data_IF_675670000074
#
_entry.id   IF_675670000074
#
_cell.length_a   1.000
_cell.length_b   1.000
_cell.length_c   1.000
_cell.angle_alpha   90.00
_cell.angle_beta   90.00
_cell.angle_gamma   90.00
#
_symmetry.space_group_name_H-M   'P 1'
#
loop_
_entity.id
_entity.type
_entity.pdbx_description
1 polymer ?
#
# COMPACT_ATOMS: atom_id res chain seq x y z
N UNK A 1 -42.99 -10.11 -25.07
CA UNK A 1 -41.17 -11.02 -24.77
C UNK A 1 -40.63 -9.32 -24.57
N UNK A 2 -40.09 -8.69 -23.56
CA UNK A 2 -39.38 -7.75 -23.00
C UNK A 2 -38.60 -7.85 -21.71
N UNK A 3 -39.01 -9.47 -21.24
CA UNK A 3 -38.49 -9.39 -19.77
C UNK A 3 -37.11 -9.98 -19.49
N UNK A 4 -36.48 -10.46 -20.60
CA UNK A 4 -35.25 -11.41 -20.24
C UNK A 4 -34.46 -11.28 -20.61
N UNK A 5 -34.26 -9.50 -21.37
CA UNK A 5 -32.84 -8.96 -21.64
C UNK A 5 -32.85 -8.10 -20.51
N UNK A 6 -33.40 -7.69 -19.04
CA UNK A 6 -32.79 -7.04 -18.09
C UNK A 6 -31.77 -8.09 -17.18
N UNK A 7 -32.46 -9.46 -17.01
CA UNK A 7 -31.61 -10.37 -16.52
C UNK A 7 -29.94 -10.21 -16.52
N UNK A 8 -30.19 -9.67 -18.31
CA UNK A 8 -28.36 -9.99 -18.42
C UNK A 8 -27.01 -8.48 -18.16
N UNK A 9 -28.23 -7.24 -17.92
CA UNK A 9 -27.58 -6.29 -17.56
C UNK A 9 -27.34 -6.31 -15.85
N UNK A 10 -28.08 -6.89 -15.05
CA UNK A 10 -27.42 -6.93 -13.68
C UNK A 10 -26.58 -7.65 -12.91
N UNK A 11 -26.00 -8.49 -14.15
CA UNK A 11 -25.16 -10.03 -13.39
C UNK A 11 -23.91 -8.91 -13.95
N UNK A 12 -23.28 -8.35 -14.91
CA UNK A 12 -22.23 -7.96 -15.63
C UNK A 12 -21.85 -6.66 -14.59
N UNK A 13 -22.87 -5.75 -13.99
CA UNK A 13 -22.42 -4.43 -13.29
C UNK A 13 -22.14 -5.16 -11.68
N UNK A 14 -21.77 -6.26 -10.99
CA UNK A 14 -21.26 -6.98 -10.14
C UNK A 14 -20.01 -7.67 -10.47
N UNK A 15 -19.32 -7.49 -11.44
CA UNK A 15 -18.17 -8.34 -11.55
C UNK A 15 -17.13 -7.23 -11.81
N UNK A 16 -17.25 -5.57 -11.81
CA UNK A 16 -16.15 -4.91 -11.59
C UNK A 16 -15.03 -4.86 -10.27
N UNK A 17 -15.37 -5.65 -9.36
CA UNK A 17 -15.22 -5.16 -7.88
C UNK A 17 -13.71 -5.52 -7.31
N UNK A 18 -13.52 -6.51 -8.30
CA UNK A 18 -12.90 -7.74 -7.22
C UNK A 18 -11.15 -7.91 -7.29
N UNK A 19 -10.48 -6.05 -7.84
CA UNK A 19 -9.27 -6.29 -8.51
C UNK A 19 -8.39 -5.45 -7.40
N UNK A 20 -9.03 -5.10 -6.22
CA UNK A 20 -8.38 -3.92 -5.17
C UNK A 20 -7.55 -4.49 -3.88
N UNK A 21 -8.08 -6.12 -3.97
CA UNK A 21 -7.18 -6.60 -2.79
C UNK A 21 -6.08 -7.26 -2.63
N UNK A 22 -5.58 -7.34 -3.68
CA UNK A 22 -4.05 -7.64 -3.57
C UNK A 22 -2.62 -6.86 -3.65
N UNK A 23 -3.14 -6.10 -4.35
CA UNK A 23 -1.85 -4.62 -3.48
C UNK A 23 -2.35 -3.83 -2.23
N UNK A 24 -3.02 -4.50 -1.58
CA UNK A 24 -3.23 -4.05 -0.18
C UNK A 24 -2.13 -4.95 0.90
N UNK A 25 -1.69 -3.40 2.03
CA UNK A 25 -0.89 -4.34 3.09
C UNK A 25 -1.48 -3.83 4.26
N UNK A 26 -1.77 -4.97 5.24
CA UNK A 26 -2.33 -4.18 6.09
C UNK A 26 -1.55 -4.77 7.52
N UNK A 27 -2.14 -3.80 8.62
CA UNK A 27 -1.41 -4.36 9.92
C UNK A 27 -1.26 -5.61 10.47
N UNK A 28 0.15 -5.85 10.73
CA UNK A 28 -0.59 -7.66 11.46
C UNK A 28 -1.82 -7.83 12.20
N UNK A 29 -2.35 -7.09 13.46
CA UNK A 29 -2.86 -6.97 14.12
C UNK A 29 -4.34 -6.62 13.20
N UNK A 30 -4.31 -5.98 12.30
CA UNK A 30 -5.54 -5.80 11.61
C UNK A 30 -6.32 -7.14 11.54
N UNK A 31 -5.94 -8.24 10.92
CA UNK A 31 -6.64 -9.84 10.93
C UNK A 31 -7.03 -10.34 12.48
N UNK A 32 -6.66 -10.22 13.93
CA UNK A 32 -7.11 -10.82 14.94
C UNK A 32 -8.12 -10.97 15.62
N UNK A 33 -9.63 -10.27 14.92
CA UNK A 33 -10.65 -10.59 15.10
C UNK A 33 -11.78 -11.85 13.65
N UNK A 34 -12.58 -11.96 14.46
CA UNK A 34 -13.47 -12.64 13.24
C UNK A 34 -13.62 -11.57 12.03
N UNK A 35 -13.89 -11.85 11.14
CA UNK A 35 -14.07 -11.15 10.07
C UNK A 35 -14.28 -10.22 9.66
N UNK A 36 -14.20 -8.88 9.93
CA UNK A 36 -15.78 -8.00 10.21
C UNK A 36 -14.89 -7.63 8.86
N UNK A 37 -16.64 -8.05 7.92
CA UNK A 37 -16.75 -7.96 6.42
C UNK A 37 -15.90 -6.50 5.99
N UNK A 38 -15.53 -7.17 5.22
CA UNK A 38 -14.39 -5.95 3.89
C UNK A 38 -15.75 -5.20 3.74
N UNK A 39 -15.92 -4.64 4.60
CA UNK A 39 -16.93 -3.03 4.39
C UNK A 39 -15.83 -2.17 3.43
N UNK A 40 -16.05 -1.80 2.30
CA UNK A 40 -15.47 -0.74 1.41
C UNK A 40 -14.78 -0.04 1.93
N UNK A 41 -13.87 0.04 1.86
CA UNK A 41 -12.92 0.97 2.52
C UNK A 41 -12.43 1.19 1.44
N UNK A 42 -13.53 2.48 1.01
CA UNK A 42 -13.11 3.12 -0.83
C UNK A 42 -11.11 4.11 0.00
N UNK A 43 -10.62 3.51 -1.09
CA UNK A 43 -9.47 4.18 -1.08
C UNK A 43 -9.44 5.76 -0.84
N UNK A 44 -8.20 5.76 0.07
CA UNK A 44 -8.43 6.94 0.72
C UNK A 44 -9.21 7.40 2.06
N UNK A 45 -8.78 6.93 3.26
CA UNK A 45 -8.76 7.60 4.49
C UNK A 45 -8.21 7.01 5.55
N UNK A 46 -7.30 6.25 5.44
CA UNK A 46 -6.27 5.34 6.37
C UNK A 46 -5.19 4.60 5.61
N UNK A 47 -4.57 5.51 4.52
CA UNK A 47 -3.39 4.51 3.67
C UNK A 47 -2.60 5.45 3.50
N UNK A 48 -1.25 4.54 3.14
CA UNK A 48 -0.59 5.14 2.23
C UNK A 48 -0.30 4.68 0.81
N UNK A 49 -0.24 5.56 -0.09
CA UNK A 49 0.43 4.65 -1.47
C UNK A 49 1.50 4.81 -1.99
N UNK A 50 1.91 3.80 -2.35
CA UNK A 50 2.89 3.61 -3.06
C UNK A 50 2.94 3.32 -4.40
N UNK A 51 3.40 4.12 -5.25
CA UNK A 51 3.57 3.78 -6.91
C UNK A 51 5.21 3.86 -7.27
N UNK A 52 5.45 2.96 -8.21
CA UNK A 52 6.49 2.39 -8.65
C UNK A 52 6.70 2.86 -10.07
N UNK A 53 6.67 4.48 -10.10
CA UNK A 53 6.86 4.83 -11.63
C UNK A 53 8.38 4.75 -12.04
N UNK A 54 8.67 4.02 -11.77
CA UNK A 54 10.60 4.34 -11.58
C UNK A 54 10.91 3.35 -12.86
N UNK A 55 12.45 3.02 -12.89
CA UNK A 55 13.10 1.67 -13.68
C UNK A 55 13.05 0.40 -13.29
N UNK A 56 13.43 0.21 -12.07
CA UNK A 56 13.87 -0.55 -11.29
C UNK A 56 12.85 -1.38 -10.63
N UNK A 57 12.69 -2.40 -9.59
CA UNK A 57 11.90 -3.65 -8.86
C UNK A 57 12.46 -2.56 -7.62
N UNK A 58 11.24 -2.13 -6.55
CA UNK A 58 11.92 -1.71 -5.14
C UNK A 58 10.92 -2.90 -4.34
N UNK A 59 11.50 -2.98 -2.98
CA UNK A 59 11.09 -3.27 -2.39
C UNK A 59 10.44 -2.77 -1.06
N UNK A 60 9.77 -3.11 -0.39
CA UNK A 60 8.94 -1.77 0.40
C UNK A 60 9.06 -2.75 2.13
N UNK A 61 9.31 -1.85 2.69
CA UNK A 61 9.50 -2.52 4.26
C UNK A 61 9.18 -1.16 5.47
N UNK A 62 9.00 -1.31 6.52
CA UNK A 62 9.08 -0.14 7.45
C UNK A 62 8.02 -0.55 8.89
N UNK A 63 7.78 0.37 10.22
CA UNK A 63 7.33 0.39 10.94
C UNK A 63 6.75 1.01 10.93
N UNK A 64 5.46 0.83 11.80
CA UNK A 64 3.73 1.39 12.08
C UNK A 64 4.45 2.09 13.63
N UNK A 65 3.69 3.48 13.92
CA UNK A 65 3.85 3.95 15.13
C UNK A 65 3.81 3.14 16.45
N UNK A 66 3.15 1.97 16.64
CA UNK A 66 3.16 1.74 17.84
C UNK A 66 4.59 0.14 17.51
N UNK A 67 5.46 0.56 17.13
CA UNK A 67 6.92 -0.41 16.51
C UNK A 67 6.28 -1.45 15.91
N UNK A 68 5.35 -2.10 15.63
CA UNK A 68 5.15 -2.99 14.60
C UNK A 68 5.62 -3.17 13.39
N UNK A 69 6.16 -4.12 12.79
CA UNK A 69 6.86 -4.00 11.71
C UNK A 69 5.70 -4.25 10.46
N UNK A 70 6.20 -3.67 9.54
CA UNK A 70 4.98 -4.13 8.25
C UNK A 70 6.17 -5.28 7.79
N UNK A 71 5.36 -6.33 7.33
CA UNK A 71 5.56 -7.47 6.08
C UNK A 71 5.85 -6.65 5.20
N UNK A 72 7.34 -7.10 4.96
CA UNK A 72 8.12 -6.78 3.45
C UNK A 72 7.35 -7.17 2.33
N UNK A 73 6.97 -6.29 1.16
CA UNK A 73 6.48 -6.66 -0.13
C UNK A 73 6.89 -5.97 -1.31
N UNK A 74 7.04 -6.47 -2.02
CA UNK A 74 7.67 -5.89 -2.89
C UNK A 74 6.82 -5.63 -4.21
N UNK A 75 7.34 -4.14 -4.92
CA UNK A 75 6.31 -3.52 -6.43
C UNK A 75 7.46 -3.69 -7.06
N UNK A 76 6.39 -4.57 -8.48
CA UNK A 76 7.52 -4.36 -9.41
C UNK A 76 7.13 -3.25 -10.68
N UNK A 77 8.30 -3.02 -11.50
CA UNK A 77 8.19 -1.86 -12.38
C UNK A 77 6.68 -2.09 -13.20
N UNK A 78 6.03 -0.81 -13.66
CA UNK A 78 5.17 -0.52 -13.67
C UNK A 78 3.83 -1.00 -12.89
N UNK A 79 3.99 -1.83 -11.96
CA UNK A 79 2.93 -2.32 -11.36
C UNK A 79 2.02 -1.27 -10.86
N UNK A 80 0.33 -1.75 -10.60
CA UNK A 80 -0.25 -0.81 -10.30
C UNK A 80 -0.11 0.05 -8.84
N UNK A 81 -0.69 1.01 -8.27
CA UNK A 81 -0.25 1.30 -7.17
C UNK A 81 -0.94 0.29 -5.62
N UNK A 82 0.47 0.21 -4.87
CA UNK A 82 -0.08 -0.57 -3.71
C UNK A 82 -0.17 0.76 -2.25
N UNK A 83 -1.15 -0.09 -1.50
CA UNK A 83 -1.64 0.51 -0.72
C UNK A 83 -1.33 -0.05 0.94
N UNK A 84 -0.52 0.36 1.69
CA UNK A 84 -0.77 0.61 2.87
C UNK A 84 -1.18 0.60 4.14
N UNK A 85 -2.18 -0.11 4.23
CA UNK A 85 -3.07 0.07 5.47
C UNK A 85 -2.49 0.65 6.86
N UNK A 86 -2.76 1.74 7.22
CA UNK A 86 -2.85 2.03 8.73
C UNK A 86 -3.90 1.43 9.81
N UNK A 87 -4.65 0.96 8.88
CA UNK A 87 -5.42 0.66 10.48
C UNK A 87 -5.13 -0.81 11.42
N UNK A 88 -4.95 -0.59 12.36
CA UNK A 88 -4.85 -0.92 13.57
C UNK A 88 -5.89 -1.72 14.40
N UNK A 89 -6.66 -2.78 14.58
CA UNK A 89 -7.03 -3.00 16.07
C UNK A 89 -6.32 -2.79 17.16
N UNK A 90 -6.86 -1.71 18.25
CA UNK A 90 -6.46 -1.74 19.80
C UNK A 90 -7.04 -3.17 20.64
N UNK A 91 -6.43 -2.95 21.56
CA UNK A 91 -6.75 -3.81 22.77
C UNK A 91 -7.93 -3.87 23.07
N UNK A 92 -8.95 -3.19 22.93
CA UNK A 92 -10.01 -3.06 23.53
C UNK A 92 -10.80 -3.09 22.13
N UNK A 93 -10.35 -3.60 20.76
CA UNK A 93 -11.22 -4.22 19.81
C UNK A 93 -11.69 -2.98 18.89
N UNK A 94 -11.38 -2.23 19.10
CA UNK A 94 -11.50 -0.92 18.11
C UNK A 94 -10.75 -0.38 16.88
N UNK A 95 -11.29 -0.53 15.75
CA UNK A 95 -10.33 -0.29 14.54
C UNK A 95 -9.92 1.19 15.20
N UNK A 96 -8.74 1.47 15.22
CA UNK A 96 -7.99 2.96 14.74
C UNK A 96 -7.01 2.62 13.74
N UNK A 97 -6.21 4.91 13.31
CA UNK A 97 -5.35 4.41 12.18
C UNK A 97 -4.44 5.25 13.09
N UNK A 98 -3.11 4.58 12.49
CA UNK A 98 -2.33 5.39 12.58
C UNK A 98 -1.81 6.99 11.98
N UNK A 99 -1.34 7.53 12.57
CA UNK A 99 -0.73 8.72 11.90
C UNK A 99 -0.27 9.00 10.82
N UNK A 100 0.76 8.01 10.23
CA UNK A 100 1.63 7.48 9.60
C UNK A 100 2.53 6.40 9.92
N UNK A 101 4.02 5.79 9.57
CA UNK A 101 4.45 4.77 9.41
C UNK A 101 6.44 5.70 9.15
N UNK A 102 7.27 4.89 10.02
CA UNK A 102 8.59 4.86 9.25
C UNK A 102 8.76 4.14 8.02
N UNK A 103 9.18 4.66 6.72
CA UNK A 103 8.57 3.70 5.30
C UNK A 103 9.94 3.77 4.95
N UNK A 104 10.60 3.15 4.49
CA UNK A 104 11.73 2.64 3.91
C UNK A 104 11.59 1.79 2.63
N UNK A 105 12.59 2.19 1.83
CA UNK A 105 11.96 1.39 0.35
C UNK A 105 13.07 1.57 -0.51
N UNK A 106 13.96 0.25 -0.83
CA UNK A 106 14.97 0.11 -1.30
C UNK A 106 14.79 -0.44 -3.14
N UNK A 107 15.56 -0.36 -3.78
CA UNK A 107 15.50 -1.31 -5.11
C UNK A 107 15.91 -2.57 -5.04
N UNK A 108 15.68 -3.66 -5.82
CA UNK A 108 16.37 -4.90 -5.69
C UNK A 108 17.54 -5.10 -5.68
N UNK A 109 18.10 -4.26 -6.66
CA UNK A 109 20.00 -4.12 -6.43
C UNK A 109 20.31 -3.30 -5.18
N UNK A 110 19.71 -2.73 -4.35
CA UNK A 110 20.51 -2.98 -3.07
C UNK A 110 19.97 -1.03 -2.82
N UNK A 111 19.74 -0.33 -3.50
CA UNK A 111 19.74 1.50 -3.37
C UNK A 111 18.46 2.25 -2.47
N UNK A 112 18.74 2.14 -1.42
CA UNK A 112 17.74 3.09 -0.74
C UNK A 112 17.31 4.01 -1.13
N UNK A 113 16.10 4.44 -1.41
CA UNK A 113 14.77 5.43 -2.35
C UNK A 113 14.41 5.73 -1.38
N UNK A 114 13.36 5.99 -0.21
CA UNK A 114 13.26 6.62 0.75
C UNK A 114 13.56 5.71 2.28
N UNK A 115 13.48 6.70 2.85
CA UNK A 115 14.01 6.64 4.27
C UNK A 115 13.03 7.29 5.12
N UNK A 116 12.11 7.75 5.27
CA UNK A 116 11.44 8.64 5.87
C UNK A 116 10.43 8.25 7.08
N UNK A 117 9.82 9.51 7.61
CA UNK A 117 8.02 8.93 7.80
C UNK A 117 7.65 9.30 6.79
N UNK A 118 6.07 8.74 6.70
CA UNK A 118 4.86 8.34 5.71
C UNK A 118 3.95 9.00 6.31
N UNK A 119 2.89 9.47 5.74
CA UNK A 119 1.84 9.86 6.44
C UNK A 119 0.41 9.72 5.93
N UNK A 120 -0.37 9.11 6.48
CA UNK A 120 -2.01 9.17 6.41
C UNK A 120 -2.39 9.83 4.85
N UNK A 121 -3.06 9.33 4.43
CA UNK A 121 -3.52 10.24 2.96
C UNK A 121 -2.41 10.40 1.95
N UNK A 122 -1.05 10.14 1.92
CA UNK A 122 0.44 10.34 1.21
C UNK A 122 0.41 9.13 -0.25
N UNK A 123 0.38 10.03 -1.25
CA UNK A 123 1.20 9.10 -2.20
C UNK A 123 2.98 9.72 -2.45
N UNK A 124 3.60 8.18 -2.20
CA UNK A 124 5.04 7.87 -2.44
C UNK A 124 5.20 7.66 -3.51
N UNK A 125 6.60 8.67 -4.13
CA UNK A 125 6.86 8.37 -5.73
C UNK A 125 8.55 7.97 -5.64
N UNK A 126 9.12 7.07 -4.88
CA UNK A 126 10.33 6.33 -4.48
C UNK A 126 11.68 7.04 -5.27
N UNK A 127 11.15 7.07 -6.83
CA UNK A 127 12.30 7.75 -7.22
C UNK A 127 11.99 9.22 -7.54
N UNK A 128 11.48 10.18 -7.43
CA UNK A 128 11.01 11.27 -7.82
C UNK A 128 11.57 11.91 -6.18
N UNK A 129 11.49 10.86 -5.44
CA UNK A 129 11.96 11.73 -3.85
C UNK A 129 13.48 11.10 -3.99
N UNK A 130 14.07 10.38 -4.73
CA UNK A 130 15.23 10.14 -4.48
C UNK A 130 16.15 11.27 -4.66
N UNK A 131 17.59 12.05 -4.53
CA UNK A 131 17.88 13.08 -5.04
C UNK A 131 19.19 12.68 -6.06
N UNK A 132 18.48 13.17 -7.08
CA UNK A 132 19.27 12.62 -7.85
C UNK A 132 20.37 14.19 -7.90
N UNK A 133 21.98 13.79 -7.09
CA UNK A 133 22.81 14.58 -6.59
C UNK A 133 23.87 14.28 -7.50
N UNK A 134 23.66 15.63 -8.92
CA UNK A 134 24.89 15.57 -9.24
C UNK A 134 24.90 14.57 -11.03
N UNK A 135 23.78 14.17 -10.97
CA UNK A 135 23.91 13.27 -12.33
C UNK A 135 24.59 12.12 -12.21
N UNK A 136 24.98 11.65 -10.97
CA UNK A 136 25.37 10.32 -10.39
C UNK A 136 24.69 9.60 -9.56
N UNK A 137 23.82 8.39 -9.49
CA UNK A 137 23.40 7.94 -8.32
C UNK A 137 24.06 8.17 -6.87
N UNK A 138 23.35 8.74 -5.98
CA UNK A 138 23.69 9.30 -4.75
C UNK A 138 24.07 7.14 -4.07
N UNK A 139 25.18 6.70 -4.46
CA UNK A 139 25.41 5.65 -3.83
C UNK A 139 25.61 5.47 -2.85
N UNK A 140 24.17 5.20 -1.73
CA UNK A 140 24.44 4.52 -0.49
C UNK A 140 23.98 3.34 -0.91
N UNK A 141 24.40 2.21 -1.15
CA UNK A 141 23.86 0.75 -0.85
C UNK A 141 23.80 0.60 1.05
N UNK A 142 22.39 -0.27 0.88
CA UNK A 142 21.71 -0.02 2.06
C UNK A 142 22.93 -1.69 2.79
N UNK A 143 23.28 -1.13 4.10
CA UNK A 143 23.82 -1.77 4.86
C UNK A 143 23.51 -3.47 5.58
#
# INVERSE_FOLDING_TARGET
>A
MKLKSLLFVSCLGLLTSVYADSNRHVHPQANTGPSVEKRAMMPGYCEIEVLNDGYDDIRVYGRFDDDTLLEPFDIYRMERPHYISLYYRDRDGVMRCHSGMRLDINTFSGWRLVARRAYVGETVYPFREYPFRNGRKAEVKAQ
#
